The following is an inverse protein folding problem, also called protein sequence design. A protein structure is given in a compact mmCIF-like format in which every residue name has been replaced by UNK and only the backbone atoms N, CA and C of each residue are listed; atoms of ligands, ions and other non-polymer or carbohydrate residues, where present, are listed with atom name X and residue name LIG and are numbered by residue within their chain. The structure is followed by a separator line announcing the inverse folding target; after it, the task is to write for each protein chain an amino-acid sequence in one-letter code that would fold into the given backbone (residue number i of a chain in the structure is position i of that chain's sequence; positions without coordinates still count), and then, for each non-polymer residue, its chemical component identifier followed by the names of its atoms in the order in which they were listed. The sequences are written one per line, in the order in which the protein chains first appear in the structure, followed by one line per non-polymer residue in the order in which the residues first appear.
data_IF_089228110254
#
_entry.id   IF_089228110254
#
_cell.length_a   1.000
_cell.length_b   1.000
_cell.length_c   1.000
_cell.angle_alpha   90.00
_cell.angle_beta   90.00
_cell.angle_gamma   90.00
#
_symmetry.space_group_name_H-M   'P 1'
#
loop_
_entity.id
_entity.type
_entity.pdbx_description
1 polymer ?
#
# COMPACT_ATOMS: atom_id res chain seq x y z
N UNK A 1 -11.74 -5.79 -64.13
CA UNK A 1 -12.40 -4.79 -63.39
C UNK A 1 -12.87 -4.96 -61.62
N UNK A 2 -12.24 -4.56 -61.02
CA UNK A 2 -11.09 -3.70 -60.63
C UNK A 2 -11.34 -2.69 -59.82
N UNK A 3 -11.93 -2.40 -58.70
CA UNK A 3 -11.65 -1.49 -57.50
C UNK A 3 -11.30 -1.94 -56.29
N UNK A 4 -9.71 -2.11 -55.94
CA UNK A 4 -9.06 -2.28 -54.44
C UNK A 4 -9.74 -0.82 -53.27
N UNK A 5 -10.11 -0.92 -52.62
CA UNK A 5 -10.31 0.46 -51.92
C UNK A 5 -9.12 0.16 -51.20
N UNK A 6 -8.07 1.45 -50.71
CA UNK A 6 -7.56 1.58 -50.05
C UNK A 6 -7.85 2.05 -48.53
N UNK A 7 -7.84 1.77 -47.55
CA UNK A 7 -7.87 2.31 -46.07
C UNK A 7 -6.81 2.84 -45.61
N UNK A 8 -6.53 4.34 -45.67
CA UNK A 8 -5.99 5.34 -45.34
C UNK A 8 -5.59 4.83 -43.67
N UNK A 9 -4.90 4.60 -42.94
CA UNK A 9 -4.63 4.78 -41.69
C UNK A 9 -4.16 6.35 -41.45
N UNK A 10 -5.21 7.06 -41.07
CA UNK A 10 -4.65 8.60 -40.59
C UNK A 10 -3.81 8.43 -39.28
N UNK A 11 -2.46 8.45 -39.67
CA UNK A 11 -1.34 8.50 -38.17
C UNK A 11 -1.80 10.07 -37.71
N UNK A 12 -1.57 10.51 -37.18
CA UNK A 12 -2.12 11.87 -36.94
C UNK A 12 -1.52 12.25 -36.01
N UNK A 13 0.77 12.78 -36.00
CA UNK A 13 1.31 13.00 -35.08
C UNK A 13 1.03 13.75 -34.27
N UNK A 14 0.40 14.71 -34.13
CA UNK A 14 -0.60 15.89 -33.26
C UNK A 14 -0.83 15.53 -32.38
N UNK A 15 -1.55 14.25 -31.97
CA UNK A 15 -1.82 13.84 -30.34
C UNK A 15 -0.74 13.41 -29.08
N UNK A 16 0.23 13.08 -29.68
CA UNK A 16 1.32 12.46 -29.04
C UNK A 16 2.65 13.72 -28.87
N UNK A 17 2.29 15.00 -29.32
CA UNK A 17 3.33 16.10 -28.82
C UNK A 17 2.61 16.85 -27.64
N UNK A 18 1.30 16.86 -27.90
CA UNK A 18 0.62 17.76 -26.48
C UNK A 18 0.72 16.88 -25.11
N UNK A 19 0.36 15.30 -25.31
CA UNK A 19 0.37 14.86 -23.97
C UNK A 19 1.65 14.09 -22.95
N UNK A 20 3.06 15.30 -23.97
CA UNK A 20 4.40 14.95 -23.61
C UNK A 20 4.38 16.27 -22.95
N UNK A 21 3.97 17.36 -23.62
CA UNK A 21 4.23 18.43 -23.35
C UNK A 21 3.48 18.64 -21.67
N UNK A 22 2.23 18.14 -21.40
CA UNK A 22 1.23 18.24 -20.37
C UNK A 22 1.84 17.93 -19.24
N UNK A 23 3.05 16.07 -19.72
CA UNK A 23 3.19 15.27 -18.68
C UNK A 23 4.18 16.10 -18.26
N UNK A 24 5.38 16.77 -19.19
CA UNK A 24 6.37 17.42 -18.63
C UNK A 24 6.18 18.88 -17.87
N UNK A 25 5.35 19.51 -18.70
CA UNK A 25 4.79 20.97 -17.68
C UNK A 25 4.32 20.26 -16.07
N UNK A 26 3.39 19.17 -15.78
CA UNK A 26 2.87 18.49 -15.00
C UNK A 26 4.39 17.80 -14.23
N UNK A 27 5.53 17.17 -14.81
CA UNK A 27 6.64 16.69 -14.07
C UNK A 27 7.44 18.10 -13.52
N UNK A 28 7.51 19.00 -14.29
CA UNK A 28 7.93 20.61 -13.85
C UNK A 28 7.60 20.98 -12.97
N UNK A 29 6.37 20.64 -12.99
CA UNK A 29 5.59 21.42 -12.05
C UNK A 29 6.18 20.84 -10.31
N UNK A 30 5.92 19.18 -10.28
CA UNK A 30 5.87 18.49 -9.74
C UNK A 30 7.80 19.01 -9.27
N UNK A 31 8.78 18.92 -9.71
CA UNK A 31 9.88 18.82 -9.56
C UNK A 31 10.37 20.60 -8.87
N UNK A 32 9.73 22.13 -9.34
CA UNK A 32 9.44 23.20 -8.90
C UNK A 32 9.00 23.41 -7.20
N UNK A 33 8.16 22.65 -7.46
CA UNK A 33 7.27 22.64 -5.72
C UNK A 33 8.70 21.73 -5.13
N UNK A 34 9.24 20.94 -5.67
CA UNK A 34 10.31 20.29 -4.40
C UNK A 34 11.74 20.80 -3.88
N UNK A 35 11.11 21.40 -2.62
CA UNK A 35 11.83 22.20 -1.83
C UNK A 35 12.62 20.87 -1.26
N UNK A 36 13.32 19.79 -1.54
CA UNK A 36 14.11 18.57 -0.53
C UNK A 36 14.33 18.71 0.65
N UNK A 37 15.11 19.41 1.41
CA UNK A 37 15.12 19.62 2.86
C UNK A 37 14.02 19.53 3.66
N UNK A 38 12.82 20.41 3.48
CA UNK A 38 12.00 20.79 4.00
C UNK A 38 10.74 19.43 3.59
N UNK A 39 10.66 18.53 2.75
CA UNK A 39 10.01 17.60 2.44
C UNK A 39 10.70 16.27 2.90
N UNK A 40 12.09 15.76 3.00
CA UNK A 40 12.85 15.31 3.54
C UNK A 40 12.50 15.63 5.20
N UNK A 41 12.66 16.56 5.72
CA UNK A 41 12.45 16.86 6.72
C UNK A 41 11.11 16.06 7.46
N UNK A 42 9.66 16.56 6.88
CA UNK A 42 8.47 15.96 7.15
C UNK A 42 8.28 14.51 6.54
N UNK A 43 9.17 14.26 5.56
CA UNK A 43 8.96 12.52 5.74
C UNK A 43 9.97 11.86 6.61
N UNK A 44 11.00 12.63 7.29
CA UNK A 44 11.50 11.53 8.67
C UNK A 44 11.08 12.10 9.42
N UNK A 45 9.62 12.97 10.04
CA UNK A 45 9.22 13.39 10.77
C UNK A 45 7.56 12.53 10.76
N UNK A 46 7.48 11.67 10.07
CA UNK A 46 6.29 11.04 9.39
C UNK A 46 6.53 9.41 9.73
N UNK A 47 7.84 9.33 9.77
CA UNK A 47 8.38 7.92 10.18
C UNK A 47 8.36 7.88 11.43
N UNK A 48 7.15 7.19 12.04
CA UNK A 48 7.29 6.38 13.77
C UNK A 48 7.51 5.09 13.82
N UNK A 49 8.60 4.32 14.29
CA UNK A 49 8.70 2.83 14.04
C UNK A 49 7.55 2.65 15.19
N UNK A 50 7.11 0.98 15.29
CA UNK A 50 5.81 1.10 15.91
C UNK A 50 6.93 -0.24 17.23
N UNK A 51 5.99 0.18 18.77
CA UNK A 51 6.81 -0.71 19.49
C UNK A 51 7.13 -2.36 19.04
N UNK A 52 8.59 -2.62 19.41
CA UNK A 52 8.81 -4.11 18.84
C UNK A 52 7.56 -4.78 19.57
N UNK A 53 6.98 -5.02 20.16
CA UNK A 53 5.94 -5.88 20.60
C UNK A 53 4.80 -5.62 19.68
N UNK A 54 4.59 -4.81 19.51
CA UNK A 54 3.06 -4.86 18.41
C UNK A 54 3.93 -4.61 16.98
N UNK A 55 5.04 -4.62 16.84
CA UNK A 55 5.86 -5.01 15.11
C UNK A 55 5.45 -6.08 15.17
N UNK A 56 6.21 -7.47 16.13
CA UNK A 56 6.32 -8.89 16.16
C UNK A 56 5.20 -9.32 15.86
N UNK A 57 3.70 -8.46 16.63
CA UNK A 57 2.43 -9.25 16.40
C UNK A 57 1.72 -8.81 15.02
N UNK A 58 2.38 -7.80 14.50
CA UNK A 58 1.62 -7.42 12.79
C UNK A 58 2.28 -7.98 11.53
N UNK A 59 3.34 -8.16 12.11
CA UNK A 59 4.38 -9.51 11.41
C UNK A 59 3.57 -10.41 11.35
N UNK A 60 3.55 -11.09 12.44
CA UNK A 60 2.75 -12.48 12.67
C UNK A 60 1.84 -12.33 12.23
N UNK A 61 0.70 -10.74 12.24
CA UNK A 61 -0.63 -11.25 11.94
C UNK A 61 -0.36 -11.41 9.97
N UNK A 62 -0.07 -10.61 9.63
CA UNK A 62 0.52 -10.12 8.17
C UNK A 62 1.12 -11.77 7.45
N UNK A 63 2.35 -12.55 7.99
CA UNK A 63 2.18 -13.50 7.80
C UNK A 63 1.30 -14.83 7.67
N UNK A 64 0.39 -14.84 8.99
CA UNK A 64 -0.63 -15.65 8.94
C UNK A 64 -1.69 -15.48 7.92
N UNK A 65 -2.13 -14.27 7.63
CA UNK A 65 -2.89 -13.54 6.43
C UNK A 65 -2.61 -14.23 5.27
N UNK A 66 -1.16 -14.32 4.89
CA UNK A 66 -0.77 -14.54 3.39
C UNK A 66 -0.82 -16.13 3.82
N UNK A 67 -0.21 -16.88 4.29
CA UNK A 67 -0.54 -18.34 4.56
C UNK A 67 -1.46 -18.93 4.16
N UNK A 68 -2.48 -18.19 4.96
CA UNK A 68 -4.01 -18.74 4.78
C UNK A 68 -4.58 -18.39 3.57
N UNK A 69 -4.32 -17.37 2.73
CA UNK A 69 -4.56 -17.05 1.29
C UNK A 69 -4.29 -18.02 0.44
N UNK A 70 -3.02 -18.24 0.86
CA UNK A 70 -2.01 -18.71 -0.23
C UNK A 70 -2.73 -20.37 -0.02
N UNK A 71 -2.78 -21.01 1.30
CA UNK A 71 -3.47 -21.91 1.46
C UNK A 71 -4.83 -22.50 0.78
N UNK A 72 -5.49 -21.23 1.05
CA UNK A 72 -6.82 -21.71 0.42
C UNK A 72 -7.06 -21.23 -0.83
N UNK A 73 -6.00 -20.05 -1.83
CA UNK A 73 -6.38 -20.28 -3.06
C UNK A 73 -5.77 -20.95 -3.90
N UNK A 74 -4.27 -21.36 -3.27
CA UNK A 74 -2.85 -21.89 -4.16
C UNK A 74 -2.62 -22.86 -4.36
N UNK A 75 -3.56 -23.67 -2.37
CA UNK A 75 -2.99 -25.46 -2.11
C UNK A 75 -1.49 -25.54 -2.43
N UNK A 76 -0.49 -24.46 -2.22
CA UNK A 76 0.83 -24.59 -1.62
C UNK A 76 0.90 -25.66 -0.83
N UNK A 77 2.65 -26.19 -0.79
CA UNK A 77 2.81 -26.32 1.07
C UNK A 77 3.38 -25.08 1.37
N UNK A 78 3.62 -25.31 2.75
CA UNK A 78 4.06 -24.22 3.55
C UNK A 78 5.47 -23.78 3.00
N UNK A 79 6.56 -24.48 2.64
CA UNK A 79 8.23 -24.63 2.04
C UNK A 79 7.70 -23.54 0.74
N UNK A 80 6.92 -23.78 0.05
CA UNK A 80 6.75 -22.71 -1.10
C UNK A 80 6.51 -21.36 -1.20
N UNK A 81 6.13 -21.17 0.03
CA UNK A 81 4.51 -20.01 0.30
C UNK A 81 5.81 -18.81 0.97
N UNK A 82 6.93 -19.65 1.91
CA UNK A 82 8.07 -18.95 2.77
C UNK A 82 8.78 -17.70 1.71
N UNK A 83 9.45 -17.86 0.81
CA UNK A 83 10.02 -17.09 0.03
C UNK A 83 9.05 -16.04 -0.39
N UNK A 84 7.76 -15.84 -0.55
CA UNK A 84 6.92 -14.45 -0.74
C UNK A 84 6.49 -14.27 0.34
N UNK A 85 6.49 -14.84 1.78
CA UNK A 85 6.00 -14.28 2.55
C UNK A 85 7.09 -13.23 3.14
N UNK A 86 8.16 -12.81 3.36
CA UNK A 86 8.99 -12.56 3.95
C UNK A 86 9.05 -10.73 3.34
N UNK A 87 9.21 -11.16 2.26
CA UNK A 87 8.99 -9.41 1.34
C UNK A 87 7.66 -8.68 1.54
N UNK A 88 6.49 -9.74 1.64
CA UNK A 88 5.34 -9.10 1.21
C UNK A 88 4.98 -8.63 2.75
N UNK A 89 5.44 -9.00 3.75
CA UNK A 89 5.25 -8.70 5.39
C UNK A 89 6.24 -7.30 5.40
N UNK A 90 7.61 -7.48 4.70
CA UNK A 90 8.15 -5.94 4.52
C UNK A 90 7.32 -5.12 4.31
N UNK A 91 6.73 -5.05 2.66
CA UNK A 91 6.35 -4.08 1.83
C UNK A 91 5.31 -3.67 3.20
N UNK A 92 4.14 -4.53 3.70
CA UNK A 92 3.08 -4.17 4.70
C UNK A 92 3.58 -3.49 5.72
N UNK A 93 4.33 -3.74 6.09
CA UNK A 93 4.96 -3.09 7.82
C UNK A 93 5.48 -1.48 6.74
N UNK A 94 6.26 -1.66 6.01
CA UNK A 94 7.19 -0.17 5.75
C UNK A 94 6.05 0.78 5.03
N UNK A 95 4.80 0.09 3.84
CA UNK A 95 3.95 0.84 3.93
C UNK A 95 3.00 1.64 5.30
N UNK A 96 3.16 0.52 6.24
CA UNK A 96 2.17 1.26 7.65
C UNK A 96 3.03 2.17 8.35
N UNK A 97 4.55 2.07 8.26
CA UNK A 97 5.00 3.02 8.43
C UNK A 97 5.11 4.54 8.17
N UNK A 98 5.25 4.66 6.70
CA UNK A 98 4.96 5.40 5.71
C UNK A 98 3.78 6.13 5.80
N UNK A 99 2.77 5.44 6.14
CA UNK A 99 1.57 5.89 6.64
C UNK A 99 2.00 6.83 7.73
N UNK A 100 2.29 6.17 8.60
CA UNK A 100 2.47 7.29 10.03
C UNK A 100 1.55 6.49 11.08
N UNK A 101 0.66 5.65 10.65
CA UNK A 101 -0.38 5.33 12.11
C UNK A 101 0.43 5.07 13.24
N UNK A 102 1.74 4.21 12.99
CA UNK A 102 2.22 4.65 14.82
C UNK A 102 2.61 6.00 15.64
N UNK A 103 2.45 7.06 14.75
CA UNK A 103 2.27 8.29 15.10
C UNK A 103 1.75 8.19 16.63
N UNK A 104 2.26 8.89 17.97
CA UNK A 104 1.46 9.36 18.89
C UNK A 104 0.18 10.19 18.85
N UNK A 105 0.46 11.07 18.18
CA UNK A 105 -0.37 11.93 18.05
C UNK A 105 -1.83 11.47 17.20
N UNK A 106 -1.40 10.62 16.25
CA UNK A 106 -2.79 9.71 15.73
C UNK A 106 -3.24 8.43 16.30
N UNK A 107 -2.19 7.74 17.50
CA UNK A 107 -2.74 6.87 17.98
C UNK A 107 -3.75 7.15 19.56
N UNK A 108 -3.37 8.49 19.47
CA UNK A 108 -5.05 8.91 20.52
C UNK A 108 -6.39 9.21 19.86
N UNK A 109 -6.56 8.96 18.84
CA UNK A 109 -7.86 9.20 18.52
C UNK A 109 -8.20 7.43 16.93
N UNK A 110 -9.33 7.00 17.54
CA UNK A 110 -9.24 5.87 16.93
C UNK A 110 -9.47 5.67 15.39
N UNK A 111 -10.48 7.05 15.06
CA UNK A 111 -10.80 7.52 13.62
C UNK A 111 -9.97 7.60 12.78
N UNK A 112 -8.39 8.42 13.67
CA UNK A 112 -7.37 8.74 12.73
C UNK A 112 -6.31 7.63 12.42
N UNK A 113 -6.34 6.32 13.62
CA UNK A 113 -6.06 5.50 13.23
C UNK A 113 -6.15 4.26 12.15
N UNK A 114 -7.83 4.54 12.26
CA UNK A 114 -8.87 3.57 10.84
C UNK A 114 -8.24 4.45 9.67
N UNK A 115 -8.21 5.97 9.78
CA UNK A 115 -7.67 6.39 8.50
C UNK A 115 -6.25 6.44 7.99
N UNK A 116 -5.78 6.41 8.71
CA UNK A 116 -3.98 5.82 8.36
C UNK A 116 -3.45 4.48 8.25
N UNK A 117 -4.28 3.57 8.74
CA UNK A 117 -4.46 2.19 8.41
C UNK A 117 -4.78 2.01 7.27
N UNK A 118 -5.96 2.59 6.86
CA UNK A 118 -6.53 2.62 5.76
C UNK A 118 -5.44 3.19 4.58
N UNK A 119 -4.63 4.75 4.99
CA UNK A 119 -3.72 4.79 3.83
C UNK A 119 -2.54 4.14 3.58
N UNK A 120 -2.19 3.69 4.42
CA UNK A 120 -1.28 2.35 4.65
C UNK A 120 -1.69 1.40 4.12
N UNK A 121 -2.79 0.78 3.94
CA UNK A 121 -3.36 -0.24 3.09
C UNK A 121 -2.85 0.11 1.30
N UNK A 122 -3.79 0.83 1.49
CA UNK A 122 -3.81 1.16 0.11
C UNK A 122 -2.42 2.01 -0.50
N UNK A 123 -1.29 2.24 0.39
CA UNK A 123 0.06 2.40 -0.36
C UNK A 123 0.53 1.25 -0.50
N UNK A 124 0.07 -0.09 0.36
CA UNK A 124 0.78 -1.52 0.49
C UNK A 124 0.01 -2.27 -0.93
N UNK A 125 -0.54 -2.06 -1.26
CA UNK A 125 -1.56 -2.69 -2.27
C UNK A 125 -0.40 -2.80 -3.90
N UNK A 126 -0.34 -1.42 -4.27
CA UNK A 126 0.51 -1.28 -5.21
C UNK A 126 2.15 -1.73 -5.33
N UNK A 127 2.74 -1.36 -4.27
CA UNK A 127 3.98 -2.42 -4.24
C UNK A 127 3.99 -3.63 -4.13
N UNK A 128 3.01 -4.55 -3.41
CA UNK A 128 2.39 -5.57 -3.51
C UNK A 128 2.46 -6.34 -4.79
N UNK A 129 1.43 -5.92 -5.60
CA UNK A 129 0.83 -5.85 -7.23
C UNK A 129 2.07 -5.82 -8.00
N UNK A 130 3.17 -5.01 -8.12
CA UNK A 130 4.34 -5.00 -8.67
C UNK A 130 5.18 -5.78 -8.32
N UNK A 131 5.47 -6.76 -6.64
CA UNK A 131 5.95 -7.28 -6.39
C UNK A 131 6.12 -8.57 -7.24
N UNK A 132 4.69 -8.91 -7.06
CA UNK A 132 3.91 -10.43 -7.12
C UNK A 132 4.07 -10.48 -8.45
N UNK A 133 3.73 -9.53 -9.34
CA UNK A 133 4.14 -9.44 -10.56
C UNK A 133 5.45 -9.94 -11.45
N UNK A 134 6.11 -9.36 -10.61
CA UNK A 134 7.79 -9.35 -11.17
C UNK A 134 8.73 -10.14 -10.60
N UNK A 135 8.02 -10.83 -9.25
CA UNK A 135 8.95 -11.40 -8.34
C UNK A 135 8.56 -12.82 -8.43
N UNK A 136 7.19 -13.32 -8.43
CA UNK A 136 6.53 -13.87 -7.94
C UNK A 136 5.13 -14.46 -8.92
N UNK A 137 5.07 -14.52 -10.12
CA UNK A 137 3.89 -15.12 -11.20
C UNK A 137 2.89 -15.80 -11.01
N UNK A 138 3.32 -16.61 -9.57
CA UNK A 138 2.96 -17.73 -9.67
C UNK A 138 1.55 -17.54 -8.50
N UNK A 139 2.05 -16.43 -7.99
CA UNK A 139 1.04 -15.89 -6.48
C UNK A 139 -0.12 -14.62 -7.35
N UNK A 140 -0.04 -14.62 -8.92
CA UNK A 140 -1.20 -13.81 -9.56
C UNK A 140 -2.31 -14.46 -10.00
N UNK A 141 -2.99 -15.58 -8.90
CA UNK A 141 -3.85 -15.87 -8.90
C UNK A 141 -5.14 -15.29 -8.54
N UNK A 142 -6.43 -14.71 -9.35
CA UNK A 142 -7.21 -14.01 -8.60
C UNK A 142 -7.79 -13.99 -7.29
N UNK A 143 -8.20 -15.33 -7.25
CA UNK A 143 -8.59 -15.19 -5.53
C UNK A 143 -7.65 -15.37 -4.55
N UNK A 144 -5.95 -15.72 -5.17
CA UNK A 144 -5.25 -15.17 -3.82
C UNK A 144 -4.99 -13.85 -3.41
N UNK A 145 -5.27 -12.77 -4.83
CA UNK A 145 -5.26 -11.65 -4.25
C UNK A 145 -6.47 -11.31 -3.96
N UNK A 146 -7.62 -11.44 -4.19
CA UNK A 146 -8.76 -11.09 -3.53
C UNK A 146 -8.47 -11.48 -1.79
N UNK A 147 -8.48 -12.79 -1.72
CA UNK A 147 -8.11 -13.39 -0.01
C UNK A 147 -7.56 -12.44 0.38
N UNK A 148 -6.20 -12.59 0.13
CA UNK A 148 -5.33 -12.16 0.99
C UNK A 148 -5.06 -10.17 1.14
N UNK A 149 -5.52 -9.78 -0.57
CA UNK A 149 -5.91 -8.05 0.47
C UNK A 149 -7.30 -8.16 1.15
N UNK A 150 -8.30 -8.97 1.13
CA UNK A 150 -9.54 -8.95 2.12
C UNK A 150 -9.25 -9.34 3.63
N UNK A 151 -8.40 -10.08 3.33
CA UNK A 151 -7.66 -10.25 5.04
C UNK A 151 -6.88 -9.48 5.72
N UNK A 152 -5.95 -8.76 4.66
CA UNK A 152 -4.92 -8.10 5.05
C UNK A 152 -5.63 -6.64 5.59
N UNK A 153 -6.74 -6.34 4.94
CA UNK A 153 -7.40 -4.66 5.31
C UNK A 153 -8.33 -5.29 6.18
N UNK A 154 -8.99 -6.30 6.47
CA UNK A 154 -9.71 -6.69 7.99
C UNK A 154 -8.55 -6.89 8.89
N UNK A 155 -7.68 -7.17 8.76
CA UNK A 155 -6.35 -7.59 10.00
C UNK A 155 -5.77 -6.11 10.25
N UNK A 156 -6.02 -5.11 9.53
CA UNK A 156 -5.29 -3.55 9.25
C UNK A 156 -6.41 -2.68 10.07
N UNK A 157 -7.93 -2.52 9.54
CA UNK A 157 -8.97 -2.24 9.99
C UNK A 157 -9.12 -2.52 11.38
N UNK A 158 -9.26 -3.91 11.74
CA UNK A 158 -10.02 -4.11 13.12
C UNK A 158 -9.01 -4.52 14.52
N UNK A 159 -7.93 -5.26 13.81
CA UNK A 159 -6.82 -5.65 15.24
C UNK A 159 -5.80 -4.78 15.62
N UNK A 160 -5.55 -3.68 14.86
CA UNK A 160 -4.83 -2.40 14.98
C UNK A 160 -5.29 -1.89 16.03
N UNK A 161 -6.38 -1.12 16.03
CA UNK A 161 -7.01 0.06 17.52
C UNK A 161 -6.98 -1.09 18.37
N UNK A 162 -7.30 -2.59 18.60
CA UNK A 162 -6.99 -3.31 19.85
C UNK A 162 -5.79 -3.12 20.35
N UNK A 163 -4.39 -3.36 19.56
CA UNK A 163 -3.42 -2.98 19.50
C UNK A 163 -2.83 -1.96 20.27
N UNK A 164 -2.95 -0.99 19.73
CA UNK A 164 -2.92 0.28 19.72
C UNK A 164 -3.13 1.07 21.28
N UNK A 165 -3.76 0.26 21.62
CA UNK A 165 -4.10 0.42 23.79
C UNK A 165 -4.78 1.86 23.51
N UNK A 166 -5.89 2.28 22.27
CA UNK A 166 -6.70 3.66 22.22
C UNK A 166 -7.71 3.37 22.94
N UNK A 167 -8.15 4.32 24.04
CA UNK A 167 -9.20 4.04 25.04
C UNK A 167 -10.75 4.02 23.97
N UNK A 168 -10.99 2.76 23.82
CA UNK A 168 -12.78 3.22 22.75
C UNK A 168 -13.31 4.13 23.41
N UNK A 169 -13.22 4.75 24.41
CA UNK A 169 -14.08 5.33 25.57
C UNK A 169 -13.54 6.87 25.38
N UNK A 170 -12.27 7.29 25.10
CA UNK A 170 -11.88 8.23 24.73
C UNK A 170 -12.19 9.49 23.51
N UNK A 171 -13.84 9.50 23.41
CA UNK A 171 -14.11 10.28 22.46
C UNK A 171 -13.56 11.53 21.72
N UNK A 172 -12.21 11.50 21.41
CA UNK A 172 -11.82 12.76 20.72
C UNK A 172 -11.12 13.59 21.82
N UNK A 173 -10.34 12.99 23.07
CA UNK A 173 -10.04 13.70 24.00
C UNK A 173 -8.88 14.80 23.34
N UNK A 174 -9.44 15.95 22.56
CA UNK A 174 -8.96 16.93 22.79
C UNK A 174 -8.81 17.55 24.03
N UNK A 175 -7.47 17.24 24.92
CA UNK A 175 -7.49 18.15 25.90
C UNK A 175 -7.34 19.56 26.03
N UNK A 176 -8.20 20.27 26.41
CA UNK A 176 -8.56 21.31 26.69
C UNK A 176 -7.56 21.53 28.12
N UNK A 177 -6.27 22.23 27.38
CA UNK A 177 -5.36 23.24 28.00
C UNK A 177 -4.70 24.06 26.75
#
# INVERSE_FOLDING_TARGET
MGVVAGRKTLHSPFFKSWGFLVIATLLAQLTDSWNRETLLQRFFRQFSLPKLAQGAVECAMFGCVFLAAAFVSLDFGIQQMLPGLVPLVLIMMISMVMSGVYRRDIMHDIMNVYIHSLYGFVLAVLPILIYLHVFMPRFLDEKFIFFFLFFAFFVTGTLRPLTSGTDFMDGGGRRIN
#
